data_IF_916721359847
#
_entry.id   IF_916721359847
#
_cell.length_a   1.000
_cell.length_b   1.000
_cell.length_c   1.000
_cell.angle_alpha   90.00
_cell.angle_beta   90.00
_cell.angle_gamma   90.00
#
_symmetry.space_group_name_H-M   'P 1'
#
loop_
_entity.id
_entity.type
_entity.pdbx_description
1 polymer ?
#
# COMPACT_ATOMS: atom_id res chain seq x y z
N UNK A 1 9.25 -1.90 11.56
CA UNK A 1 9.71 -1.52 12.83
C UNK A 1 9.65 0.11 12.54
N UNK A 2 10.28 1.08 11.66
CA UNK A 2 10.52 2.67 11.30
C UNK A 2 9.36 3.09 11.45
N UNK A 3 8.12 2.26 10.58
CA UNK A 3 6.62 3.01 10.10
C UNK A 3 6.30 3.31 11.26
N UNK A 4 5.89 1.79 12.45
CA UNK A 4 5.50 2.00 13.33
C UNK A 4 5.53 3.02 14.29
N UNK A 5 7.19 3.16 14.45
CA UNK A 5 7.90 4.24 15.93
C UNK A 5 7.20 5.48 15.62
N UNK A 6 7.66 5.99 13.70
CA UNK A 6 6.80 7.19 13.34
C UNK A 6 5.53 7.46 13.53
N UNK A 7 4.60 6.12 13.44
CA UNK A 7 3.61 6.63 13.47
C UNK A 7 2.87 6.85 15.48
N UNK A 8 4.09 6.30 16.12
CA UNK A 8 3.90 6.53 17.73
C UNK A 8 4.67 7.84 17.69
N UNK A 9 5.45 8.58 16.97
CA UNK A 9 6.00 9.81 17.26
C UNK A 9 4.84 10.87 16.57
N UNK A 10 4.20 10.37 15.39
CA UNK A 10 3.03 11.56 15.08
C UNK A 10 2.18 11.57 15.72
N UNK A 11 2.17 10.64 16.85
CA UNK A 11 0.61 10.79 17.72
C UNK A 11 0.62 11.72 18.82
N UNK A 12 1.96 11.19 19.33
CA UNK A 12 2.10 11.80 20.18
C UNK A 12 2.46 13.46 20.51
N UNK A 13 2.93 13.70 19.11
CA UNK A 13 3.37 15.10 18.64
C UNK A 13 1.80 15.60 18.28
N UNK A 14 0.95 15.29 17.39
CA UNK A 14 -0.50 15.16 17.38
C UNK A 14 -1.73 15.79 18.67
N UNK A 15 -1.05 14.96 19.74
CA UNK A 15 -1.71 15.18 21.29
C UNK A 15 -1.02 16.75 21.90
N UNK A 16 0.31 16.93 21.34
CA UNK A 16 1.05 18.25 21.55
C UNK A 16 2.03 17.48 23.09
N UNK A 17 2.44 16.57 23.20
CA UNK A 17 3.39 16.40 23.64
C UNK A 17 4.33 16.56 22.90
N UNK A 18 5.64 16.56 24.11
CA UNK A 18 7.04 16.82 23.77
C UNK A 18 7.61 15.81 22.95
N UNK A 19 8.32 15.94 21.92
CA UNK A 19 8.93 14.53 21.40
C UNK A 19 10.64 15.08 21.39
N UNK A 20 11.25 14.28 22.28
CA UNK A 20 12.79 14.23 22.11
C UNK A 20 13.53 14.11 20.52
N UNK A 21 14.54 14.67 19.35
CA UNK A 21 14.69 14.16 18.72
C UNK A 21 16.63 14.75 18.55
N UNK A 22 17.17 14.34 17.58
CA UNK A 22 18.46 14.74 17.25
C UNK A 22 18.68 15.88 15.97
N UNK A 23 18.98 17.00 16.68
CA UNK A 23 18.81 18.10 14.92
C UNK A 23 19.90 17.79 14.08
N UNK A 24 20.17 18.66 13.15
CA UNK A 24 21.19 18.94 12.00
C UNK A 24 22.56 19.21 12.61
N UNK A 25 22.92 19.21 14.01
CA UNK A 25 23.89 19.54 14.80
C UNK A 25 24.33 18.34 15.55
N UNK A 26 23.71 17.57 15.38
CA UNK A 26 24.09 16.21 16.43
C UNK A 26 23.28 16.28 17.91
N UNK A 27 22.15 17.51 18.31
CA UNK A 27 22.46 17.82 19.65
C UNK A 27 20.54 17.13 19.87
N UNK A 28 20.60 16.51 20.81
CA UNK A 28 19.34 16.21 21.19
C UNK A 28 18.72 17.53 21.28
N UNK A 29 16.96 18.31 20.73
CA UNK A 29 16.32 19.23 21.00
C UNK A 29 15.03 18.11 21.73
N UNK A 30 13.69 18.86 22.28
CA UNK A 30 12.83 18.55 22.40
C UNK A 30 12.12 19.68 21.62
N UNK A 31 11.09 19.67 20.58
CA UNK A 31 10.37 19.57 19.52
C UNK A 31 8.86 19.22 20.06
N UNK A 32 7.81 20.13 19.43
CA UNK A 32 6.49 19.99 19.08
C UNK A 32 5.71 20.66 18.54
N UNK A 33 4.00 20.70 18.05
CA UNK A 33 3.98 21.16 16.43
C UNK A 33 2.82 22.24 17.04
N UNK A 34 2.62 23.00 16.14
CA UNK A 34 2.10 24.48 16.22
C UNK A 34 1.43 24.63 14.80
N UNK A 35 0.07 24.93 14.29
CA UNK A 35 -1.08 24.93 15.39
C UNK A 35 -1.44 24.06 16.24
N UNK A 36 -2.14 23.87 16.97
CA UNK A 36 -2.73 22.75 17.71
C UNK A 36 -3.88 21.93 16.90
N UNK A 37 -4.12 20.95 16.52
CA UNK A 37 -4.85 20.35 15.46
C UNK A 37 -6.55 20.06 16.74
N UNK A 38 -7.44 20.48 15.86
CA UNK A 38 -8.78 20.79 16.02
C UNK A 38 -8.91 19.61 16.66
N UNK A 39 -8.92 18.07 15.63
CA UNK A 39 -9.35 16.30 15.88
C UNK A 39 -8.52 15.65 16.70
N UNK A 40 -8.91 15.19 17.89
CA UNK A 40 -8.11 14.73 18.69
C UNK A 40 -7.55 13.78 18.15
N UNK A 41 -7.43 13.08 17.15
CA UNK A 41 -6.61 11.96 16.33
C UNK A 41 -6.78 12.14 14.76
N UNK A 42 -5.57 12.13 13.76
CA UNK A 42 -5.73 11.85 13.06
C UNK A 42 -6.22 10.64 12.29
N UNK A 43 -7.34 10.68 11.32
CA UNK A 43 -7.81 9.39 10.26
C UNK A 43 -6.32 8.27 9.89
N UNK A 44 -5.96 7.59 10.03
CA UNK A 44 -4.70 6.51 9.76
C UNK A 44 -4.72 5.91 9.11
N UNK A 45 -4.49 5.77 7.53
CA UNK A 45 -4.30 5.11 6.69
C UNK A 45 -2.78 4.22 6.11
N UNK A 46 -3.10 3.07 6.18
CA UNK A 46 -1.68 2.42 5.96
C UNK A 46 -2.24 2.02 4.18
N UNK A 47 -0.91 2.28 3.35
CA UNK A 47 -0.75 2.02 1.93
C UNK A 47 -0.06 0.89 2.19
N UNK A 48 -0.48 -0.47 1.79
CA UNK A 48 0.01 -1.92 0.95
C UNK A 48 -0.93 -2.61 -0.11
N UNK A 49 0.29 -3.13 -0.69
CA UNK A 49 -0.56 -4.35 -1.49
C UNK A 49 0.13 -5.55 -1.33
N UNK A 50 1.26 -6.07 -0.96
CA UNK A 50 1.77 -7.54 -0.60
C UNK A 50 1.44 -8.02 0.18
N UNK A 51 1.78 -7.61 1.51
CA UNK A 51 2.20 -8.01 2.81
C UNK A 51 1.50 -7.97 3.65
N UNK A 52 0.46 -9.56 4.00
CA UNK A 52 -0.24 -9.68 5.05
C UNK A 52 0.42 -8.97 6.39
N UNK A 53 1.16 -9.19 6.79
CA UNK A 53 2.32 -8.71 7.93
C UNK A 53 1.82 -7.37 8.37
N UNK A 54 1.25 -6.27 6.90
CA UNK A 54 1.13 -4.80 6.93
C UNK A 54 -0.12 -5.11 7.25
N UNK A 55 -1.16 -5.50 6.74
CA UNK A 55 -2.57 -5.50 6.87
C UNK A 55 -2.82 -6.18 8.44
N UNK A 56 -1.99 -7.19 9.31
CA UNK A 56 -1.93 -7.33 10.83
C UNK A 56 -1.54 -5.72 11.56
N UNK A 57 -0.46 -5.42 10.95
CA UNK A 57 -0.25 -4.40 11.69
C UNK A 57 -0.84 -3.25 12.00
N UNK A 58 -1.34 -3.13 10.56
CA UNK A 58 -2.60 -1.86 10.42
C UNK A 58 -3.77 -2.18 11.66
N UNK A 59 -4.08 -3.48 11.46
CA UNK A 59 -5.02 -4.04 12.37
C UNK A 59 -4.80 -3.85 14.24
N UNK A 60 -3.53 -4.17 14.50
CA UNK A 60 -3.18 -3.41 15.63
C UNK A 60 -3.42 -2.27 16.12
N UNK A 61 -3.08 -1.48 15.47
CA UNK A 61 -3.15 -0.31 15.58
C UNK A 61 -4.33 0.77 15.34
N UNK A 62 -5.18 0.22 14.91
CA UNK A 62 -6.05 0.59 14.74
C UNK A 62 -6.31 1.57 13.37
N UNK A 63 -5.45 1.40 12.28
CA UNK A 63 -5.33 2.26 10.94
C UNK A 63 -6.39 1.23 10.29
N UNK A 64 -6.35 2.40 9.37
CA UNK A 64 -7.17 2.08 8.27
C UNK A 64 -6.39 1.87 7.35
N UNK A 65 -6.59 0.43 5.86
CA UNK A 65 -5.65 0.37 5.01
C UNK A 65 -6.20 0.66 3.80
N UNK A 66 -5.12 1.41 2.79
CA UNK A 66 -5.38 1.66 1.51
C UNK A 66 -4.80 0.40 0.52
N UNK A 67 -5.13 -0.10 -0.66
CA UNK A 67 -5.05 -1.14 -1.06
C UNK A 67 -5.03 -1.41 -2.55
N UNK A 68 -4.56 -1.85 -3.45
CA UNK A 68 -5.10 -2.21 -4.73
C UNK A 68 -4.94 -3.61 -4.75
N UNK A 69 -5.47 -3.87 -6.50
CA UNK A 69 -5.40 -5.07 -7.23
C UNK A 69 -4.35 -5.53 -8.13
N UNK A 70 -3.19 -4.36 -8.15
CA UNK A 70 -2.17 -4.98 -8.62
C UNK A 70 -1.53 -5.83 -8.34
N UNK A 71 -1.10 -7.02 -8.72
CA UNK A 71 -0.15 -8.26 -8.52
C UNK A 71 -0.87 -9.08 -7.32
N UNK A 72 -2.01 -8.92 -7.14
CA UNK A 72 -2.72 -9.75 -6.29
C UNK A 72 -3.97 -10.04 -6.79
N UNK A 73 -4.99 -11.25 -6.42
CA UNK A 73 -5.93 -11.49 -6.62
C UNK A 73 -7.04 -11.41 -5.64
N UNK A 74 -8.19 -11.52 -5.84
CA UNK A 74 -9.70 -11.19 -4.93
C UNK A 74 -9.49 -12.51 -4.01
N UNK A 75 -8.70 -13.44 -4.12
CA UNK A 75 -8.26 -14.18 -2.67
C UNK A 75 -7.06 -13.89 -1.48
N UNK A 76 -6.59 -13.47 -2.55
CA UNK A 76 -5.06 -12.62 -1.67
C UNK A 76 -5.74 -11.70 -1.00
N UNK A 77 -6.66 -11.33 -1.57
CA UNK A 77 -7.06 -9.57 -0.80
C UNK A 77 -7.59 -9.98 0.40
N UNK A 78 -8.59 -11.34 0.13
CA UNK A 78 -9.98 -11.79 1.49
C UNK A 78 -9.38 -12.29 2.63
N UNK A 79 -7.84 -12.93 2.13
CA UNK A 79 -6.78 -13.82 3.08
C UNK A 79 -6.47 -12.54 3.85
N UNK A 80 -6.41 -11.17 3.38
CA UNK A 80 -5.31 -10.22 4.08
C UNK A 80 -6.36 -9.17 4.80
N UNK A 81 -7.78 -9.82 4.18
CA UNK A 81 -8.55 -8.52 5.13
C UNK A 81 -9.28 -9.37 6.50
N UNK A 82 -9.66 -10.86 5.82
CA UNK A 82 -8.94 -11.41 7.43
C UNK A 82 -8.34 -11.63 8.14
N UNK A 83 -6.95 -11.26 8.00
CA UNK A 83 -5.79 -11.06 8.76
C UNK A 83 -6.62 -9.97 9.45
N UNK A 84 -6.19 -8.64 8.49
CA UNK A 84 -6.63 -7.32 9.35
C UNK A 84 -7.46 -7.34 10.50
N UNK A 85 -8.74 -7.41 9.98
CA UNK A 85 -10.11 -7.76 10.94
C UNK A 85 -9.67 -8.19 12.14
N UNK A 86 -9.06 -9.21 11.81
CA UNK A 86 -9.00 -10.54 13.15
C UNK A 86 -7.93 -9.73 14.02
N UNK A 87 -6.55 -9.25 13.58
CA UNK A 87 -5.63 -8.24 13.99
C UNK A 87 -6.36 -7.14 15.04
N UNK A 88 -7.46 -5.99 14.52
CA UNK A 88 -8.27 -5.16 14.75
C UNK A 88 -8.95 -5.68 16.33
N UNK A 89 -9.41 -6.76 15.57
CA UNK A 89 -10.54 -7.13 16.80
C UNK A 89 -9.66 -7.68 18.15
N UNK A 90 -8.74 -8.56 17.76
CA UNK A 90 -7.39 -8.76 18.96
C UNK A 90 -6.76 -7.86 19.73
N UNK A 91 -6.77 -6.96 19.31
CA UNK A 91 -6.13 -5.24 19.81
C UNK A 91 -6.93 -4.50 20.42
N UNK A 92 -8.39 -4.85 20.62
CA UNK A 92 -9.97 -3.86 21.02
C UNK A 92 -10.17 -3.14 20.50
N UNK A 93 -10.12 -2.96 19.13
CA UNK A 93 -10.21 -1.57 18.30
C UNK A 93 -11.80 -1.83 17.92
N UNK A 94 -12.42 -0.68 18.05
CA UNK A 94 -13.99 -0.65 17.16
C UNK A 94 -14.15 -0.40 16.12
N UNK A 95 -15.71 -1.97 16.06
CA UNK A 95 -15.87 -1.86 14.53
C UNK A 95 -14.98 -2.52 13.67
N UNK A 96 -15.69 -2.76 12.30
CA UNK A 96 -14.26 -3.38 11.15
C UNK A 96 -13.22 -2.58 11.37
N UNK A 97 -13.24 -0.93 11.22
CA UNK A 97 -12.06 -0.29 10.34
C UNK A 97 -12.62 0.03 8.96
N UNK A 98 -11.81 0.63 8.38
CA UNK A 98 -12.14 1.23 6.66
C UNK A 98 -11.05 -0.20 5.66
N UNK A 99 -11.40 -0.09 4.74
CA UNK A 99 -10.14 -1.08 3.60
C UNK A 99 -10.65 -0.51 2.49
N UNK A 100 -10.10 0.42 1.92
CA UNK A 100 -10.00 0.63 0.44
C UNK A 100 -9.45 -0.12 -0.43
N UNK A 101 -9.89 -0.17 -1.36
CA UNK A 101 -9.26 -0.76 -2.22
C UNK A 101 -9.64 0.11 -3.94
N UNK A 102 -8.20 0.34 -4.55
CA UNK A 102 -7.83 1.36 -6.01
C UNK A 102 -8.22 0.58 -6.98
N UNK A 103 -8.99 0.79 -7.92
CA UNK A 103 -9.29 -0.15 -8.86
C UNK A 103 -8.88 0.94 -10.13
N UNK A 104 -8.45 0.59 -11.10
CA UNK A 104 -8.90 1.30 -12.38
C UNK A 104 -10.14 1.02 -12.98
N UNK A 105 -10.71 2.21 -13.22
CA UNK A 105 -12.15 2.07 -13.81
C UNK A 105 -12.21 2.56 -14.86
N UNK A 106 -12.92 2.33 -15.87
CA UNK A 106 -13.62 2.95 -16.96
C UNK A 106 -15.18 2.68 -17.63
N UNK A 107 -15.90 3.72 -17.35
CA UNK A 107 -17.57 3.64 -17.49
C UNK A 107 -18.00 3.98 -18.76
N UNK A 108 -18.84 2.96 -19.29
CA UNK A 108 -19.34 3.42 -20.54
C UNK A 108 -20.51 2.74 -20.75
N UNK A 109 -21.67 3.03 -21.46
CA UNK A 109 -23.33 2.47 -21.73
C UNK A 109 -23.21 1.20 -22.23
N UNK A 110 -21.73 1.01 -22.98
CA UNK A 110 -21.57 -0.32 -23.56
C UNK A 110 -20.39 -1.31 -22.87
N UNK A 111 -20.19 -2.25 -22.70
CA UNK A 111 -19.04 -3.27 -21.85
C UNK A 111 -18.44 -2.98 -23.16
N UNK A 112 -18.40 -4.00 -24.17
CA UNK A 112 -17.52 -4.37 -24.89
C UNK A 112 -17.03 -2.43 -26.08
N UNK A 113 -17.74 -1.74 -25.85
CA UNK A 113 -16.93 -0.33 -26.25
C UNK A 113 -16.71 0.21 -25.46
N UNK A 114 -16.61 0.39 -23.77
CA UNK A 114 -15.40 0.35 -22.91
C UNK A 114 -14.26 -0.52 -22.72
N UNK A 115 -14.58 -1.79 -23.00
CA UNK A 115 -13.42 -2.72 -23.28
C UNK A 115 -12.34 -1.91 -24.25
N UNK A 116 -13.14 -2.28 -25.87
CA UNK A 116 -12.21 -1.17 -26.61
C UNK A 116 -11.55 0.29 -26.57
N UNK A 117 -12.24 1.67 -25.82
CA UNK A 117 -12.17 2.27 -25.63
C UNK A 117 -10.78 2.58 -24.59
N UNK A 118 -10.82 1.53 -23.75
CA UNK A 118 -9.96 1.43 -22.56
C UNK A 118 -8.73 0.73 -22.72
N UNK A 119 -8.35 -0.20 -23.53
CA UNK A 119 -7.58 -1.07 -24.15
C UNK A 119 -6.30 -0.89 -24.54
N UNK A 120 -5.97 0.55 -25.21
CA UNK A 120 -4.99 1.28 -25.74
C UNK A 120 -4.27 1.89 -24.26
N UNK A 121 -5.26 2.74 -23.89
CA UNK A 121 -4.62 3.54 -22.54
C UNK A 121 -4.29 3.07 -21.65
N UNK A 122 -4.83 2.09 -21.04
CA UNK A 122 -4.47 1.13 -20.05
C UNK A 122 -3.29 0.30 -20.18
N UNK A 123 -3.07 -0.50 -21.33
CA UNK A 123 -2.41 -1.22 -21.38
C UNK A 123 -0.96 0.03 -21.51
N UNK A 124 -1.10 0.73 -22.11
CA UNK A 124 0.01 1.99 -22.29
C UNK A 124 0.33 2.47 -20.79
N UNK A 125 -0.72 2.58 -19.69
CA UNK A 125 -0.24 2.80 -18.64
C UNK A 125 0.54 1.77 -17.68
N UNK A 126 -0.31 0.32 -17.98
CA UNK A 126 0.63 -0.66 -17.66
C UNK A 126 1.77 -0.90 -17.64
N UNK A 127 2.13 -0.46 -19.18
CA UNK A 127 3.69 -0.93 -19.61
C UNK A 127 4.37 0.20 -18.71
N UNK A 128 4.09 1.58 -18.98
CA UNK A 128 4.93 2.91 -18.06
C UNK A 128 5.01 2.37 -16.72
N UNK A 129 4.16 1.67 -15.75
CA UNK A 129 4.24 1.00 -14.51
C UNK A 129 5.44 -0.22 -14.44
N UNK A 130 5.17 -0.93 -15.21
CA UNK A 130 5.75 -2.31 -15.58
C UNK A 130 7.59 -1.52 -15.56
N UNK A 131 7.63 -0.49 -16.38
CA UNK A 131 9.35 0.18 -16.60
C UNK A 131 9.48 0.14 -15.55
N UNK A 132 9.16 1.25 -14.88
CA UNK A 132 9.53 1.78 -13.39
C UNK A 132 9.65 0.78 -12.33
N UNK A 133 9.05 -0.24 -12.41
CA UNK A 133 9.83 -1.53 -12.01
C UNK A 133 11.23 -1.95 -12.15
N UNK A 134 11.00 -2.22 -13.36
CA UNK A 134 12.15 -2.19 -13.75
C UNK A 134 13.42 -1.75 -13.42
N UNK A 135 12.94 -0.53 -13.58
CA UNK A 135 14.25 0.49 -13.02
C UNK A 135 14.06 0.76 -11.15
N UNK A 136 13.42 0.37 -10.58
CA UNK A 136 13.44 0.34 -9.14
C UNK A 136 13.08 -0.58 -8.55
N UNK A 137 13.47 -2.02 -8.32
CA UNK A 137 12.82 -2.84 -7.88
C UNK A 137 12.51 -3.40 -6.78
N UNK A 138 13.47 -2.45 -5.73
CA UNK A 138 13.69 -2.04 -4.55
C UNK A 138 12.52 -1.95 -3.75
N UNK A 139 11.99 -0.75 -4.59
CA UNK A 139 10.73 -0.13 -3.72
C UNK A 139 9.40 -0.96 -4.13
N UNK A 140 9.28 -1.74 -4.94
CA UNK A 140 8.39 -2.71 -5.19
C UNK A 140 8.90 -4.67 -4.62
N UNK A 141 8.22 -4.42 -2.95
CA UNK A 141 9.00 -6.24 -2.96
C UNK A 141 7.71 -6.66 -2.96
N UNK A 142 6.34 -6.14 -3.32
CA UNK A 142 5.72 -7.01 -3.68
C UNK A 142 5.66 -7.71 -5.41
N UNK A 143 6.44 -7.19 -5.87
CA UNK A 143 6.82 -8.01 -7.02
C UNK A 143 8.33 -9.10 -6.91
N UNK A 144 9.18 -9.35 -5.80
CA UNK A 144 10.04 -9.88 -5.83
C UNK A 144 9.28 -11.67 -4.97
N UNK A 145 8.14 -11.58 -5.26
CA UNK A 145 7.42 -13.04 -4.46
C UNK A 145 8.03 -14.58 -5.87
N UNK A 146 8.59 -15.15 -5.47
CA UNK A 146 9.00 -16.91 -6.00
C UNK A 146 7.96 -16.94 -6.81
N UNK A 147 6.85 -16.72 -6.88
CA UNK A 147 5.69 -17.02 -7.74
C UNK A 147 5.58 -16.68 -9.11
N UNK A 148 5.92 -15.20 -9.32
CA UNK A 148 5.84 -14.57 -10.55
C UNK A 148 6.87 -14.71 -11.27
N UNK A 149 8.03 -16.26 -11.04
CA UNK A 149 9.44 -16.34 -11.94
C UNK A 149 10.39 -16.01 -11.68
N UNK A 150 10.63 -14.95 -10.32
CA UNK A 150 12.17 -14.59 -10.38
C UNK A 150 13.09 -15.64 -9.93
N UNK A 151 13.71 -16.47 -10.16
CA UNK A 151 15.33 -16.76 -9.98
C UNK A 151 16.12 -16.16 -10.05
N UNK A 152 16.35 -16.29 -8.62
CA UNK A 152 17.70 -15.40 -8.16
C UNK A 152 19.03 -15.72 -9.11
N UNK A 153 19.17 -16.76 -9.59
CA UNK A 153 20.59 -16.85 -9.99
C UNK A 153 20.96 -16.08 -11.23
N UNK A 154 20.09 -15.09 -12.06
CA UNK A 154 20.52 -14.75 -13.36
C UNK A 154 20.45 -13.52 -13.65
N UNK A 155 19.91 -12.14 -12.41
CA UNK A 155 19.72 -10.83 -12.84
C UNK A 155 18.99 -10.21 -13.41
N UNK A 156 17.97 -11.14 -13.73
CA UNK A 156 17.04 -10.69 -15.54
C UNK A 156 15.79 -10.40 -14.12
N UNK A 157 15.49 -8.86 -14.46
CA UNK A 157 14.55 -8.55 -14.60
C UNK A 157 13.11 -9.40 -14.74
N UNK A 158 11.95 -9.01 -14.48
CA UNK A 158 10.64 -9.51 -14.90
C UNK A 158 10.36 -9.08 -16.77
N UNK A 159 10.20 -10.13 -16.84
CA UNK A 159 10.03 -10.52 -18.47
C UNK A 159 9.06 -9.88 -19.30
N UNK A 160 8.14 -8.75 -18.98
CA UNK A 160 7.40 -8.36 -19.57
C UNK A 160 6.87 -8.59 -20.85
N UNK A 161 8.16 -9.00 -21.87
CA UNK A 161 8.17 -9.35 -23.31
C UNK A 161 6.87 -10.40 -23.40
N UNK A 162 6.37 -11.05 -22.32
CA UNK A 162 5.43 -12.13 -22.41
C UNK A 162 3.89 -12.36 -21.98
N UNK A 163 3.85 -10.62 -21.55
CA UNK A 163 2.40 -9.77 -21.52
C UNK A 163 2.00 -9.02 -23.17
N UNK A 164 1.31 -10.05 -23.82
CA UNK A 164 0.49 -9.26 -24.76
C UNK A 164 -0.94 -8.40 -24.02
N UNK A 165 -1.23 -7.67 -25.31
CA UNK A 165 -2.41 -6.90 -24.91
C UNK A 165 -3.91 -7.59 -24.77
N UNK A 166 -3.03 -8.32 -24.94
CA UNK A 166 -4.69 -9.86 -24.45
C UNK A 166 -4.53 -10.01 -23.11
N UNK A 167 -3.39 -10.30 -23.04
CA UNK A 167 -3.15 -11.20 -21.31
C UNK A 167 -3.35 -10.19 -20.23
N UNK A 168 -3.26 -8.74 -20.55
CA UNK A 168 -3.31 -7.41 -19.68
C UNK A 168 -4.94 -6.85 -19.74
N UNK A 169 -5.75 -7.70 -20.30
CA UNK A 169 -7.25 -7.21 -20.81
C UNK A 169 -8.29 -8.95 -20.20
N UNK A 170 -7.53 -9.49 -19.76
CA UNK A 170 -8.20 -10.98 -19.46
C UNK A 170 -8.71 -10.50 -18.01
#
# INVERSE_FOLDING_TARGET
EVMLESIETITRLWRGEKVETINGQGKTISVNTLPRPLQAMPPMWIASAGSVDTFKAAGRIGANVLTNMLGQDIDDLRNKFAAYHKARREAGHDGPGVITVMLHTFVCEDTEKARELAREPFCNYLKSSFDLIKVAPSMFPAFRQPSLGNDESDGKGFDTSRFTADDMAA
#
